data_IF_451246749499
#
_entry.id   IF_451246749499
#
_cell.length_a   1.000
_cell.length_b   1.000
_cell.length_c   1.000
_cell.angle_alpha   90.00
_cell.angle_beta   90.00
_cell.angle_gamma   90.00
#
_symmetry.space_group_name_H-M   'P 1'
#
loop_
_entity.id
_entity.type
_entity.pdbx_description
1 polymer ?
#
# COMPACT_ATOMS: atom_id res chain seq x y z
N UNK A 1 47.90 -22.66 -49.52
CA UNK A 1 47.42 -21.91 -48.39
C UNK A 1 46.82 -20.82 -48.71
N UNK A 2 45.39 -20.67 -48.65
CA UNK A 2 44.42 -19.12 -48.60
C UNK A 2 43.57 -19.55 -47.32
N UNK A 3 43.24 -18.58 -46.91
CA UNK A 3 42.41 -18.11 -45.34
C UNK A 3 41.22 -17.80 -45.92
N UNK A 4 39.98 -18.47 -44.69
CA UNK A 4 38.87 -17.77 -44.11
C UNK A 4 37.45 -18.66 -45.18
N UNK A 5 36.33 -18.45 -44.54
CA UNK A 5 35.45 -17.91 -43.48
C UNK A 5 34.46 -18.70 -42.69
N UNK A 6 34.87 -18.18 -41.31
CA UNK A 6 33.58 -18.65 -40.16
C UNK A 6 32.33 -17.86 -40.54
N UNK A 7 31.09 -19.04 -40.81
CA UNK A 7 29.99 -18.26 -41.35
C UNK A 7 28.80 -19.09 -39.84
N UNK A 8 29.07 -18.01 -38.63
CA UNK A 8 28.44 -18.17 -37.38
C UNK A 8 26.79 -17.52 -37.72
N UNK A 9 26.05 -18.56 -37.66
CA UNK A 9 24.84 -17.82 -37.94
C UNK A 9 23.79 -17.62 -36.29
N UNK A 10 23.93 -16.27 -36.05
CA UNK A 10 23.51 -15.60 -35.19
C UNK A 10 21.82 -15.17 -35.35
N UNK A 11 21.07 -16.48 -34.67
CA UNK A 11 19.90 -15.73 -34.64
C UNK A 11 19.22 -15.16 -32.97
N UNK A 12 19.94 -13.41 -33.07
CA UNK A 12 19.38 -13.06 -32.28
C UNK A 12 17.96 -12.25 -32.47
N UNK A 13 17.07 -13.20 -31.94
CA UNK A 13 15.21 -13.13 -31.52
C UNK A 13 15.54 -11.73 -30.44
N UNK A 14 15.19 -10.71 -30.28
CA UNK A 14 14.74 -9.68 -29.22
C UNK A 14 14.55 -10.54 -28.08
N UNK A 15 15.26 -10.79 -26.85
CA UNK A 15 14.51 -11.00 -25.60
C UNK A 15 13.65 -9.57 -25.31
N UNK A 16 12.20 -10.59 -24.84
CA UNK A 16 11.90 -9.51 -23.88
C UNK A 16 12.00 -9.29 -22.77
N UNK A 17 13.12 -8.36 -21.87
CA UNK A 17 13.64 -8.71 -20.70
C UNK A 17 11.91 -7.84 -20.48
N UNK A 18 11.13 -8.85 -18.96
CA UNK A 18 10.73 -8.59 -18.54
C UNK A 18 11.46 -7.41 -17.54
N UNK A 19 10.42 -6.42 -17.88
CA UNK A 19 11.11 -5.06 -16.47
C UNK A 19 11.19 -5.50 -15.38
N UNK A 20 12.08 -5.43 -14.73
CA UNK A 20 12.35 -6.03 -13.42
C UNK A 20 11.88 -5.06 -11.86
N UNK A 21 11.34 -3.73 -12.66
CA UNK A 21 10.54 -3.12 -11.51
C UNK A 21 9.28 -3.61 -11.65
N UNK A 22 8.85 -4.10 -12.15
CA UNK A 22 7.66 -4.88 -11.59
C UNK A 22 7.64 -5.88 -10.22
N UNK A 23 9.11 -6.06 -10.23
CA UNK A 23 9.38 -7.42 -9.01
C UNK A 23 9.22 -7.06 -7.72
N UNK A 24 8.97 -5.32 -7.26
CA UNK A 24 8.19 -4.97 -6.12
C UNK A 24 7.66 -3.85 -5.84
N UNK A 25 6.66 -4.46 -6.08
CA UNK A 25 5.24 -4.12 -5.02
C UNK A 25 4.78 -5.44 -4.18
N UNK A 26 6.25 -5.51 -3.27
CA UNK A 26 5.99 -6.40 -2.36
C UNK A 26 5.96 -5.60 -1.09
N UNK A 27 5.32 -5.52 0.28
CA UNK A 27 5.47 -4.67 0.70
C UNK A 27 6.82 -5.24 1.81
N UNK A 28 7.88 -4.91 1.63
CA UNK A 28 9.51 -5.11 2.16
C UNK A 28 9.55 -5.45 3.78
N UNK A 29 8.28 -5.78 4.51
CA UNK A 29 8.34 -5.75 5.55
C UNK A 29 8.99 -4.85 6.51
N UNK A 30 8.32 -3.21 6.03
CA UNK A 30 8.78 -1.71 6.37
C UNK A 30 7.84 -0.76 6.14
N UNK A 31 7.03 0.12 7.14
CA UNK A 31 5.99 0.30 7.43
C UNK A 31 6.39 2.24 6.17
N UNK A 32 5.53 2.71 6.14
CA UNK A 32 5.40 3.90 4.91
C UNK A 32 6.48 4.89 5.02
N UNK A 33 6.72 5.25 6.53
CA UNK A 33 7.59 5.91 7.19
C UNK A 33 9.25 5.31 7.92
N UNK A 34 9.64 6.12 8.59
CA UNK A 34 11.16 5.79 9.36
C UNK A 34 10.88 5.90 10.59
N UNK A 35 11.41 4.52 10.88
CA UNK A 35 10.54 3.58 11.97
C UNK A 35 11.42 4.38 13.22
N UNK A 36 12.87 5.18 12.51
CA UNK A 36 14.26 5.35 13.90
C UNK A 36 13.55 6.96 13.73
N UNK A 37 12.54 7.16 12.94
CA UNK A 37 11.78 8.32 13.50
C UNK A 37 10.40 8.59 14.39
N UNK A 38 10.12 7.11 14.63
CA UNK A 38 8.91 6.95 15.91
C UNK A 38 8.69 7.52 16.94
N UNK A 39 8.28 8.44 17.06
CA UNK A 39 7.82 9.14 18.37
C UNK A 39 6.48 9.55 19.07
N UNK A 40 5.82 8.94 18.30
CA UNK A 40 4.50 8.46 18.54
C UNK A 40 4.00 7.13 19.26
N UNK A 41 3.07 7.02 20.34
CA UNK A 41 3.07 5.68 20.38
C UNK A 41 2.28 4.76 19.38
N UNK A 42 1.30 5.51 18.70
CA UNK A 42 0.97 4.76 17.29
C UNK A 42 1.81 4.61 16.12
N UNK A 43 2.90 5.45 16.04
CA UNK A 43 4.07 5.01 15.17
C UNK A 43 4.70 3.91 15.24
N UNK A 44 5.18 4.08 16.92
CA UNK A 44 5.77 3.04 17.49
C UNK A 44 5.16 1.38 17.44
N UNK A 45 4.00 1.75 17.36
CA UNK A 45 2.70 0.09 17.77
C UNK A 45 3.31 -0.29 16.13
N UNK A 46 2.96 0.33 14.95
CA UNK A 46 2.98 0.24 14.07
C UNK A 46 4.75 -0.48 13.46
N UNK A 47 5.80 0.09 14.42
CA UNK A 47 7.10 -0.43 13.97
C UNK A 47 7.13 -1.68 14.59
N UNK A 48 6.77 -2.05 15.34
CA UNK A 48 7.04 -3.45 16.49
C UNK A 48 6.01 -4.11 15.67
N UNK A 49 5.23 -4.23 15.53
CA UNK A 49 3.68 -4.84 15.78
C UNK A 49 3.96 -5.65 13.43
N UNK A 50 4.24 -6.47 13.39
CA UNK A 50 5.00 -7.29 11.91
C UNK A 50 3.60 -7.30 11.25
N UNK A 51 2.06 -7.15 11.46
CA UNK A 51 1.30 -7.37 10.74
C UNK A 51 0.44 -5.88 10.23
N UNK A 52 1.03 -5.17 11.86
CA UNK A 52 0.84 -3.80 11.17
C UNK A 52 1.90 -2.75 10.41
N UNK A 53 3.02 -3.22 10.35
CA UNK A 53 4.07 -3.06 9.17
C UNK A 53 3.81 -3.25 7.64
N UNK A 54 3.21 -4.41 7.86
CA UNK A 54 2.81 -4.90 6.63
C UNK A 54 1.40 -4.19 5.79
N UNK A 55 0.47 -3.91 6.95
CA UNK A 55 -0.37 -3.01 6.70
C UNK A 55 -0.28 -1.74 6.63
N UNK A 56 0.61 -1.06 6.92
CA UNK A 56 0.38 0.45 6.55
C UNK A 56 1.39 0.70 5.56
N UNK A 57 2.38 -0.10 5.07
CA UNK A 57 2.89 -0.51 3.88
C UNK A 57 2.12 -0.34 2.79
N UNK A 58 0.76 -1.60 3.07
CA UNK A 58 0.13 -1.67 2.09
C UNK A 58 -0.77 -0.09 1.80
N UNK A 59 -0.99 0.30 2.68
CA UNK A 59 -1.61 1.54 3.12
C UNK A 59 -0.81 2.54 1.88
N UNK A 60 0.57 2.72 2.42
CA UNK A 60 1.39 3.34 1.71
C UNK A 60 1.84 3.33 -0.09
N UNK A 61 1.44 1.90 -0.74
CA UNK A 61 1.05 1.57 -1.84
C UNK A 61 -0.35 2.25 -2.76
N UNK A 62 -1.28 2.22 -2.26
CA UNK A 62 -2.73 2.18 -2.32
C UNK A 62 -2.85 3.90 -2.28
N UNK A 63 -2.24 4.23 -1.19
CA UNK A 63 -1.70 5.85 -1.77
C UNK A 63 -1.23 6.59 -2.76
N UNK A 64 -0.13 5.55 -3.14
CA UNK A 64 0.22 6.32 -4.41
C UNK A 64 -0.02 5.66 -5.49
N UNK A 65 -0.69 4.64 -5.53
CA UNK A 65 -1.37 4.29 -6.91
C UNK A 65 -2.45 4.68 -7.17
N UNK A 66 -3.41 5.63 -5.84
CA UNK A 66 -4.85 6.21 -6.35
C UNK A 66 -4.58 7.45 -6.55
N UNK A 67 -3.11 8.47 -6.23
CA UNK A 67 -2.47 9.37 -6.30
C UNK A 67 -2.54 9.22 -8.18
N UNK A 68 -1.50 8.22 -8.36
CA UNK A 68 -0.92 8.31 -9.89
C UNK A 68 -2.45 8.15 -10.66
N UNK A 69 -3.34 7.25 -10.34
CA UNK A 69 -4.67 7.19 -11.00
C UNK A 69 -5.28 8.53 -11.01
N UNK A 70 -5.46 9.08 -10.02
CA UNK A 70 -6.02 10.65 -9.95
C UNK A 70 -5.52 11.80 -11.22
N UNK A 71 -4.26 11.68 -11.04
CA UNK A 71 -2.97 12.46 -11.87
C UNK A 71 -3.05 14.25 -10.97
N UNK A 72 -2.77 14.97 -11.89
CA UNK A 72 -2.27 16.38 -10.96
C UNK A 72 -3.65 16.79 -10.30
N UNK A 73 -4.85 16.76 -11.50
CA UNK A 73 -6.23 17.65 -10.93
C UNK A 73 -6.78 16.72 -9.79
N UNK A 74 -6.51 15.30 -9.18
CA UNK A 74 -7.22 14.78 -8.19
C UNK A 74 -6.16 14.78 -6.70
N UNK A 75 -4.77 14.81 -7.19
CA UNK A 75 -3.76 14.70 -5.99
C UNK A 75 -4.20 15.21 -5.00
N UNK A 76 -3.85 16.37 -4.99
CA UNK A 76 -3.90 17.67 -3.86
C UNK A 76 -5.21 16.85 -2.81
N UNK A 77 -6.73 16.68 -3.33
CA UNK A 77 -7.35 16.41 -2.30
C UNK A 77 -7.47 15.05 -2.10
N UNK A 78 -6.99 13.98 -2.72
CA UNK A 78 -6.12 12.78 -2.07
C UNK A 78 -5.28 12.95 -1.15
N UNK A 79 -4.17 13.56 -1.13
CA UNK A 79 -3.49 14.23 -0.03
C UNK A 79 -3.91 14.82 1.09
N UNK A 80 -5.31 15.49 1.05
CA UNK A 80 -5.63 16.30 1.72
C UNK A 80 -7.04 15.05 2.55
N UNK A 81 -7.43 14.21 1.95
CA UNK A 81 -8.68 13.30 2.51
C UNK A 81 -7.41 12.01 3.16
N UNK A 82 -6.16 11.91 3.08
CA UNK A 82 -5.32 10.94 3.52
C UNK A 82 -4.95 11.41 4.63
N UNK A 83 -4.25 13.33 5.01
CA UNK A 83 -4.07 13.32 6.43
C UNK A 83 -4.89 13.48 7.26
N UNK A 84 -5.59 14.17 7.08
CA UNK A 84 -7.24 13.78 7.33
C UNK A 84 -7.88 12.67 8.52
N UNK A 85 -7.86 11.71 7.28
CA UNK A 85 -8.05 9.83 7.83
C UNK A 85 -6.96 9.69 8.99
N UNK A 86 -5.87 9.70 8.65
CA UNK A 86 -4.68 10.24 9.70
C UNK A 86 -4.60 10.23 11.08
N UNK A 87 -5.29 11.64 10.91
CA UNK A 87 -5.76 12.36 12.20
C UNK A 87 -6.81 11.82 12.80
N UNK A 88 -7.90 11.40 12.02
CA UNK A 88 -8.77 10.60 13.01
C UNK A 88 -8.44 9.25 13.01
N UNK A 89 -7.82 8.33 12.45
CA UNK A 89 -7.15 7.03 12.79
C UNK A 89 -6.86 7.59 14.24
N UNK A 90 -5.78 8.00 14.07
CA UNK A 90 -4.61 8.41 15.44
C UNK A 90 -5.26 8.42 16.58
N UNK A 91 -6.15 9.58 16.04
CA UNK A 91 -7.39 10.13 17.43
C UNK A 91 -8.17 8.97 18.03
N UNK A 92 -9.08 8.45 17.26
CA UNK A 92 -9.66 7.21 17.56
C UNK A 92 -9.05 5.87 18.28
N UNK A 93 -7.97 5.69 18.03
CA UNK A 93 -7.06 4.44 18.40
C UNK A 93 -6.45 4.58 19.71
N UNK A 94 -5.82 6.23 19.86
CA UNK A 94 -5.65 6.52 21.02
C UNK A 94 -6.53 6.63 22.20
N UNK A 95 -7.51 6.29 21.98
CA UNK A 95 -8.45 6.25 22.89
C UNK A 95 -9.07 4.33 23.22
N UNK A 96 -8.44 3.68 22.70
CA UNK A 96 -8.94 2.12 22.30
C UNK A 96 -8.55 1.71 24.07
N UNK A 97 -8.86 0.85 24.28
CA UNK A 97 -9.07 -0.08 25.78
C UNK A 97 -6.80 -0.53 25.27
N UNK A 98 -6.63 -0.44 26.81
CA UNK A 98 -4.95 -1.21 26.91
C UNK A 98 -5.05 -2.51 25.90
N UNK A 99 -4.05 -2.84 25.25
CA UNK A 99 -4.07 -3.84 24.53
C UNK A 99 -4.74 -3.82 23.31
N UNK A 100 -5.46 -2.84 23.21
CA UNK A 100 -6.47 -2.41 21.48
C UNK A 100 -6.06 -1.79 20.20
N UNK A 101 -4.58 -1.03 20.91
CA UNK A 101 -4.42 -0.15 19.96
C UNK A 101 -3.74 -0.85 18.88
N UNK A 102 -3.26 -1.97 18.13
CA UNK A 102 -2.87 -2.77 16.95
C UNK A 102 -4.18 -3.07 16.55
N UNK A 103 -5.13 -3.54 17.50
CA UNK A 103 -6.39 -4.02 16.35
C UNK A 103 -7.14 -3.09 16.05
N UNK A 104 -7.22 -1.55 16.48
CA UNK A 104 -7.82 -0.60 16.09
C UNK A 104 -7.16 -0.23 14.62
N UNK A 105 -5.82 0.00 14.97
CA UNK A 105 -4.77 0.15 14.06
C UNK A 105 -5.24 -0.62 12.50
N UNK A 106 -5.40 -1.81 12.36
CA UNK A 106 -5.13 -3.04 11.81
C UNK A 106 -6.85 -2.64 11.08
N UNK A 107 -7.77 -2.53 11.69
CA UNK A 107 -9.10 -2.17 11.39
C UNK A 107 -9.18 -1.11 10.89
N UNK A 108 -8.79 -0.15 10.86
CA UNK A 108 -8.81 1.19 10.27
C UNK A 108 -7.85 1.35 8.92
N UNK A 109 -6.73 0.38 9.23
CA UNK A 109 -6.03 1.15 7.98
C UNK A 109 -6.29 0.24 7.15
N UNK A 110 -6.62 -0.76 6.95
CA UNK A 110 -7.46 -1.81 6.08
C UNK A 110 -8.62 -1.55 5.59
N UNK A 111 -9.45 -0.65 6.02
CA UNK A 111 -11.05 0.03 5.78
C UNK A 111 -10.32 1.01 4.36
N UNK A 112 -9.11 1.49 5.05
CA UNK A 112 -8.72 2.93 4.18
C UNK A 112 -8.07 2.14 3.04
N UNK A 113 -7.44 1.28 2.96
CA UNK A 113 -6.84 0.50 1.87
C UNK A 113 -7.63 0.56 1.11
N UNK A 114 -9.03 -0.22 1.24
CA UNK A 114 -10.81 -0.74 0.70
C UNK A 114 -10.80 0.36 0.20
N UNK A 115 -11.07 1.45 0.90
CA UNK A 115 -11.75 2.57 0.73
C UNK A 115 -10.92 3.47 -0.90
N UNK A 116 -9.35 3.35 -0.57
CA UNK A 116 -8.61 3.81 -2.01
C UNK A 116 -8.56 3.08 -3.37
N UNK A 117 -8.80 1.34 -2.81
CA UNK A 117 -8.92 0.57 -4.24
C UNK A 117 -10.31 0.93 -4.70
N UNK A 118 -11.28 0.71 -3.96
CA UNK A 118 -12.29 0.78 -4.71
C UNK A 118 -12.63 2.29 -5.24
N UNK A 119 -12.38 3.65 -4.66
CA UNK A 119 -13.18 4.33 -4.85
C UNK A 119 -11.90 5.18 -6.44
N UNK A 120 -11.07 4.60 -6.47
CA UNK A 120 -10.09 4.79 -7.88
C UNK A 120 -10.11 3.54 -8.48
N UNK A 121 -10.58 2.76 -8.48
CA UNK A 121 -11.01 1.65 -9.15
C UNK A 121 -9.44 1.14 -9.76
N UNK A 122 -8.24 0.61 -7.88
CA UNK A 122 -7.18 0.58 -8.47
C UNK A 122 -6.76 -1.01 -8.83
N UNK A 123 -5.94 -1.97 -10.03
CA UNK A 123 -5.79 -3.48 -10.08
C UNK A 123 -5.27 -3.92 -9.22
N UNK A 124 -6.65 -4.99 -8.48
CA UNK A 124 -6.12 -5.53 -7.75
C UNK A 124 -4.99 -6.76 -8.07
N UNK A 125 -5.49 -7.20 -9.28
CA UNK A 125 -5.21 -8.62 -9.65
C UNK A 125 -3.34 -8.88 -9.96
N UNK A 126 -2.85 -9.56 -8.59
CA UNK A 126 -1.41 -9.62 -8.42
C UNK A 126 -0.62 -8.83 -8.33
N UNK A 127 -1.17 -8.28 -6.85
CA UNK A 127 -0.88 -7.01 -6.34
C UNK A 127 -1.01 -7.11 -4.82
N UNK A 128 -0.25 -6.42 -3.83
CA UNK A 128 0.07 -6.41 -2.54
C UNK A 128 -1.49 -6.48 -2.13
N UNK A 129 -2.37 -5.80 -2.62
CA UNK A 129 -3.84 -5.30 -2.43
C UNK A 129 -4.85 -6.85 -2.16
N UNK A 130 -4.58 -8.08 -2.67
CA UNK A 130 -5.23 -9.13 -2.92
C UNK A 130 -6.05 -9.44 -1.59
N UNK A 131 -5.17 -9.35 -0.79
CA UNK A 131 -5.45 -10.26 0.77
C UNK A 131 -6.31 -9.07 1.41
N UNK A 132 -6.48 -7.96 1.12
CA UNK A 132 -7.49 -6.45 1.64
C UNK A 132 -8.51 -6.09 0.48
N UNK A 133 -8.29 -6.74 -0.44
CA UNK A 133 -9.49 -6.38 -1.62
C UNK A 133 -10.83 -7.63 -1.96
N UNK A 134 -10.25 -8.71 -1.25
CA UNK A 134 -11.39 -9.72 -1.86
C UNK A 134 -12.07 -9.94 -0.01
N UNK A 135 -13.04 -9.76 0.54
CA UNK A 135 -13.54 -10.08 1.44
C UNK A 135 -14.82 -8.82 1.22
N UNK A 136 -15.77 -9.55 1.14
CA UNK A 136 -17.33 -8.77 1.37
C UNK A 136 -17.35 -8.28 2.87
N UNK A 137 -17.21 -6.87 3.12
CA UNK A 137 -17.04 -6.60 4.95
C UNK A 137 -18.05 -7.60 5.84
N UNK A 138 -17.36 -8.55 6.55
CA UNK A 138 -18.37 -8.61 7.45
C UNK A 138 -19.30 -7.91 8.10
N UNK A 139 -20.23 -7.22 7.54
CA UNK A 139 -21.57 -6.20 8.25
C UNK A 139 -20.50 -4.76 8.21
N UNK A 140 -21.92 -3.88 7.65
CA UNK A 140 -21.26 -2.63 7.52
C UNK A 140 -20.54 -2.01 9.39
N UNK A 141 -19.93 -1.20 9.00
CA UNK A 141 -19.59 -0.01 9.97
C UNK A 141 -20.36 0.97 9.74
N UNK A 142 -21.08 0.52 11.25
CA UNK A 142 -22.49 1.88 10.82
C UNK A 142 -21.48 3.25 11.20
N UNK A 143 -22.19 3.75 9.82
CA UNK A 143 -21.87 5.07 9.87
C UNK A 143 -22.13 6.27 10.77
N UNK A 144 -21.00 6.35 11.91
CA UNK A 144 -21.17 7.47 13.29
C UNK A 144 -21.14 8.86 12.24
N UNK A 145 -21.92 9.10 11.77
CA UNK A 145 -22.51 10.83 11.15
C UNK A 145 -21.70 12.06 12.19
N UNK A 146 -21.08 12.96 10.67
CA UNK A 146 -20.91 14.10 10.71
C UNK A 146 -22.53 14.36 11.48
N UNK A 147 -21.56 15.07 12.74
CA UNK A 147 -22.59 16.09 13.70
C UNK A 147 -21.62 17.71 13.72
#
# INVERSE_FOLDING_TARGET
MKRAVLLCALLSGPVMAADPDFASHECRYRPSFNCAKADEPVSQEICITPDLLQTDCALGYAYRDARDKAGSAGDAAIQKDQKDWIAARDAACRKSPAGELAPCLKTRTVQQIRRLVERHALPVAGKIYEQYSLGKPKAPLSQEKAK
#
